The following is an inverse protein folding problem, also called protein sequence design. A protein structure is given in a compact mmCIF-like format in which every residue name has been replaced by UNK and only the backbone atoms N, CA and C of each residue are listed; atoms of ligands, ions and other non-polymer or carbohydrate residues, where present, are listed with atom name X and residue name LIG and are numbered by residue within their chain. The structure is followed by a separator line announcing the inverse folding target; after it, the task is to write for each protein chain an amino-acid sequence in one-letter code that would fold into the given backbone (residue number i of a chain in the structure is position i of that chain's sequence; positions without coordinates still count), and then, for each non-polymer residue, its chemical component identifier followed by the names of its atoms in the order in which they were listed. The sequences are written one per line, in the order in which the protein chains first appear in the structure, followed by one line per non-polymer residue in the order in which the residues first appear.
data_IF_471200746112
#
_entry.id   IF_471200746112
#
_cell.length_a   1.000
_cell.length_b   1.000
_cell.length_c   1.000
_cell.angle_alpha   90.00
_cell.angle_beta   90.00
_cell.angle_gamma   90.00
#
_symmetry.space_group_name_H-M   'P 1'
#
loop_
_entity.id
_entity.type
_entity.pdbx_description
1 polymer ?
#
# COMPACT_ATOMS: atom_id res chain seq x y z
N UNK A 1 -9.97 15.49 6.30
CA UNK A 1 -11.15 15.64 4.95
C UNK A 1 -9.58 15.16 3.69
N UNK A 2 -9.78 14.09 3.07
CA UNK A 2 -9.38 13.76 1.70
C UNK A 2 -10.10 13.17 0.60
N UNK A 3 -9.80 14.19 -0.59
CA UNK A 3 -9.72 14.23 -2.54
C UNK A 3 -9.43 13.01 -2.69
N UNK A 4 -9.85 12.07 -3.61
CA UNK A 4 -8.87 11.49 -4.36
C UNK A 4 -9.38 10.41 -5.35
N UNK A 5 -9.47 10.79 -6.37
CA UNK A 5 -10.59 10.16 -7.54
C UNK A 5 -11.78 10.38 -7.99
N UNK A 6 -11.83 11.98 -7.83
CA UNK A 6 -13.12 12.65 -7.58
C UNK A 6 -14.51 11.79 -5.76
N UNK A 7 -13.91 11.37 -5.82
CA UNK A 7 -14.01 11.18 -3.73
C UNK A 7 -14.02 12.22 -3.14
N UNK A 8 -14.98 12.24 -1.97
CA UNK A 8 -14.41 13.30 -1.10
C UNK A 8 -14.68 12.42 0.47
N UNK A 9 -13.65 11.88 0.91
CA UNK A 9 -14.06 11.40 2.25
C UNK A 9 -13.60 12.51 3.24
N UNK A 10 -15.08 12.71 4.11
CA UNK A 10 -15.10 13.35 4.99
C UNK A 10 -15.09 12.86 6.46
N UNK A 11 -13.87 12.62 7.23
CA UNK A 11 -13.83 12.30 8.27
C UNK A 11 -14.66 12.72 9.75
N UNK A 12 -14.76 14.14 9.29
CA UNK A 12 -15.18 14.86 10.84
C UNK A 12 -17.15 14.40 10.51
N UNK A 13 -17.71 14.36 9.57
CA UNK A 13 -18.75 14.08 9.24
C UNK A 13 -19.10 12.94 8.89
N UNK A 14 -18.09 11.80 8.88
CA UNK A 14 -18.29 10.60 8.52
C UNK A 14 -18.69 10.12 7.30
N UNK A 15 -18.39 10.85 6.24
CA UNK A 15 -19.19 10.69 4.75
C UNK A 15 -17.94 10.16 4.00
N UNK A 16 -18.65 9.43 3.03
CA UNK A 16 -17.98 9.31 1.37
C UNK A 16 -19.19 10.12 0.91
N UNK A 17 -18.29 10.54 -0.09
CA UNK A 17 -18.95 11.12 -1.30
C UNK A 17 -18.20 11.13 -2.52
N UNK A 18 -19.10 11.54 -3.73
CA UNK A 18 -18.47 11.37 -5.02
C UNK A 18 -19.32 12.22 -5.90
N UNK A 19 -18.56 13.27 -5.97
CA UNK A 19 -19.58 14.51 -6.53
C UNK A 19 -21.05 15.24 -5.31
N UNK A 20 -21.88 15.08 -5.59
CA UNK A 20 -22.79 15.55 -5.24
C UNK A 20 -23.98 14.39 -4.46
N UNK A 21 -23.16 12.87 -4.44
CA UNK A 21 -23.68 11.45 -3.95
C UNK A 21 -23.03 11.46 -2.22
N UNK A 22 -24.17 10.71 -1.57
CA UNK A 22 -23.42 10.10 -0.26
C UNK A 22 -23.37 8.77 -0.65
N UNK A 23 -22.11 8.32 -0.39
CA UNK A 23 -22.51 6.74 -0.39
C UNK A 23 -22.39 6.21 1.24
N UNK A 24 -23.70 5.44 1.35
CA UNK A 24 -23.67 4.98 2.59
C UNK A 24 -22.87 3.71 2.73
N UNK A 25 -22.50 4.03 4.11
CA UNK A 25 -21.03 3.00 4.55
C UNK A 25 -21.37 2.87 5.99
N UNK A 26 -21.22 1.53 5.72
CA UNK A 26 -21.20 0.75 7.67
C UNK A 26 -20.06 1.36 8.22
N UNK A 27 -20.14 2.01 9.73
CA UNK A 27 -19.38 2.58 10.57
C UNK A 27 -17.88 2.03 10.57
N UNK A 28 -17.78 0.69 10.53
CA UNK A 28 -16.36 0.04 10.57
C UNK A 28 -15.87 -0.05 9.09
N UNK A 29 -16.39 -0.26 7.87
CA UNK A 29 -16.10 -0.04 6.70
C UNK A 29 -15.33 1.24 6.63
N UNK A 30 -16.39 2.23 7.12
CA UNK A 30 -15.63 3.50 6.96
C UNK A 30 -14.27 3.76 7.90
N UNK A 31 -14.23 3.66 8.90
CA UNK A 31 -13.27 3.47 9.79
C UNK A 31 -11.85 3.02 9.01
N UNK A 32 -12.01 1.56 9.25
CA UNK A 32 -11.48 1.19 7.72
C UNK A 32 -11.01 1.67 6.50
N UNK A 33 -11.53 2.50 5.54
CA UNK A 33 -11.39 3.25 4.71
C UNK A 33 -10.48 4.52 5.16
N UNK A 34 -11.00 5.06 5.98
CA UNK A 34 -10.07 6.38 6.41
C UNK A 34 -8.85 5.53 6.93
N UNK A 35 -8.38 4.69 8.06
CA UNK A 35 -7.27 3.94 8.33
C UNK A 35 -6.62 4.07 7.16
N UNK A 36 -7.10 3.03 6.20
CA UNK A 36 -6.16 2.87 4.97
C UNK A 36 -5.30 4.07 4.18
N UNK A 37 -6.61 5.71 4.01
CA UNK A 37 -6.13 6.32 3.22
C UNK A 37 -5.10 7.09 4.28
N UNK A 38 -5.32 6.83 5.47
CA UNK A 38 -4.67 8.10 6.71
C UNK A 38 -3.06 7.32 6.35
N UNK A 39 -2.38 5.83 6.07
CA UNK A 39 -1.22 5.60 6.39
C UNK A 39 -1.31 4.95 4.82
N UNK A 40 -1.55 5.59 3.60
CA UNK A 40 -1.49 4.87 2.58
C UNK A 40 0.12 4.98 1.84
N UNK A 41 0.96 5.66 2.33
CA UNK A 41 2.44 5.31 2.07
C UNK A 41 2.83 3.74 2.16
N UNK A 42 2.46 2.70 3.12
CA UNK A 42 2.66 1.73 3.60
C UNK A 42 1.74 0.53 3.38
N UNK A 43 1.85 -0.77 3.53
CA UNK A 43 1.11 -1.59 3.39
C UNK A 43 0.66 -2.23 5.24
N UNK A 44 -0.97 -1.73 4.91
CA UNK A 44 -0.89 -2.04 6.78
C UNK A 44 -1.08 -2.82 6.82
N UNK A 45 -0.92 -4.11 7.94
CA UNK A 45 -0.94 -5.46 8.15
C UNK A 45 -2.12 -5.71 8.52
N UNK A 46 -2.48 -7.00 8.35
CA UNK A 46 -4.12 -7.73 8.32
C UNK A 46 -4.26 -7.27 10.21
N UNK A 47 -3.44 -8.21 10.94
CA UNK A 47 -3.47 -8.26 12.11
C UNK A 47 -3.13 -6.90 12.89
N UNK A 48 -2.92 -5.51 12.41
CA UNK A 48 -2.62 -4.49 12.37
C UNK A 48 -4.67 -3.52 12.40
N UNK A 49 -4.98 -3.96 11.27
CA UNK A 49 -6.22 -3.32 11.13
C UNK A 49 -7.18 -4.59 12.04
N UNK A 50 -7.22 -5.44 12.00
CA UNK A 50 -7.97 -6.47 13.19
C UNK A 50 -8.19 -5.83 14.77
N UNK A 51 -6.76 -5.18 14.98
CA UNK A 51 -6.07 -4.87 16.37
C UNK A 51 -6.76 -3.77 16.56
N UNK A 52 -6.51 -2.37 15.13
CA UNK A 52 -7.32 -1.27 15.36
C UNK A 52 -8.66 -1.15 15.47
N UNK A 53 -9.22 -1.12 14.33
CA UNK A 53 -10.95 -1.51 14.19
C UNK A 53 -11.64 -2.11 14.49
N UNK A 54 -11.23 -3.12 15.35
CA UNK A 54 -12.16 -4.66 15.92
C UNK A 54 -11.50 -4.91 17.39
N UNK A 55 -10.89 -3.65 18.14
CA UNK A 55 -11.02 -3.90 19.17
C UNK A 55 -11.61 -4.65 20.07
N UNK A 56 -11.51 -5.60 20.71
CA UNK A 56 -11.99 -6.54 21.83
C UNK A 56 -13.64 -6.86 21.56
N UNK A 57 -13.34 -7.51 19.70
CA UNK A 57 -14.59 -8.59 19.46
C UNK A 57 -14.12 -9.45 18.91
N UNK A 58 -14.66 -10.96 18.60
CA UNK A 58 -14.21 -12.40 18.55
C UNK A 58 -14.24 -11.81 16.74
N UNK A 59 -13.77 -11.37 16.18
CA UNK A 59 -13.37 -11.37 14.98
C UNK A 59 -12.48 -11.85 14.05
N UNK A 60 -12.82 -12.45 12.72
CA UNK A 60 -11.82 -13.49 11.89
C UNK A 60 -11.79 -12.53 11.02
N UNK A 61 -10.97 -13.44 10.11
CA UNK A 61 -10.35 -13.01 8.75
C UNK A 61 -11.20 -12.80 8.04
N UNK A 62 -13.10 -13.35 8.07
CA UNK A 62 -13.78 -13.27 7.23
C UNK A 62 -14.28 -11.63 7.34
N UNK A 63 -14.54 -10.77 8.29
CA UNK A 63 -14.70 -10.17 8.97
C UNK A 63 -14.21 -8.39 8.01
N UNK A 64 -13.16 -8.91 8.04
CA UNK A 64 -11.91 -7.81 7.56
C UNK A 64 -11.86 -8.26 5.95
N UNK A 65 -11.92 -9.07 5.40
CA UNK A 65 -12.78 -9.64 4.03
C UNK A 65 -13.91 -9.13 3.81
N UNK A 66 -14.99 -8.96 4.03
CA UNK A 66 -16.31 -8.30 4.17
C UNK A 66 -16.19 -6.94 4.11
N UNK A 67 -15.40 -6.53 4.98
CA UNK A 67 -14.78 -5.02 5.36
C UNK A 67 -14.82 -4.51 4.07
N UNK A 68 -13.51 -5.09 3.50
CA UNK A 68 -12.61 -4.72 1.84
C UNK A 68 -13.28 -4.74 1.05
N UNK A 69 -14.19 -5.63 0.79
CA UNK A 69 -15.70 -5.77 -0.32
C UNK A 69 -16.24 -4.61 -0.41
N UNK A 70 -16.84 -4.26 1.02
CA UNK A 70 -17.86 -2.91 1.23
C UNK A 70 -17.05 -2.04 1.19
N UNK A 71 -15.80 -1.72 1.02
CA UNK A 71 -14.85 -0.61 1.42
C UNK A 71 -14.70 -0.41 -0.64
N UNK A 72 -14.62 -1.49 -1.67
CA UNK A 72 -14.60 -1.33 -2.66
C UNK A 72 -15.66 -1.18 -3.40
N UNK A 73 -16.57 -2.14 -3.05
CA UNK A 73 -17.85 -1.07 -3.59
C UNK A 73 -18.36 -0.10 -3.20
N UNK A 74 -18.55 0.36 -2.00
CA UNK A 74 -18.64 1.87 -1.86
C UNK A 74 -17.34 3.35 -2.84
N UNK A 75 -16.21 2.59 -3.21
CA UNK A 75 -15.15 3.35 -4.09
C UNK A 75 -15.44 3.00 -5.70
N UNK A 76 -16.87 2.17 -5.64
CA UNK A 76 -17.07 1.97 -7.16
C UNK A 76 -17.31 2.77 -8.04
N UNK A 77 -16.82 2.93 -9.28
CA UNK A 77 -16.45 3.38 -10.47
C UNK A 77 -15.40 4.30 -10.76
N UNK A 78 -14.27 4.08 -9.28
CA UNK A 78 -13.42 4.96 -9.20
C UNK A 78 -12.81 4.36 -10.74
N UNK A 79 -11.84 5.75 -11.23
CA UNK A 79 -10.53 5.09 -12.59
C UNK A 79 -10.01 4.08 -12.69
N UNK A 80 -9.50 3.33 -11.35
CA UNK A 80 -8.78 2.21 -11.09
C UNK A 80 -8.95 1.58 -10.05
N UNK A 81 -8.53 0.43 -9.46
CA UNK A 81 -8.24 0.11 -8.35
C UNK A 81 -7.70 0.95 -6.88
N UNK A 82 -8.68 1.46 -6.06
CA UNK A 82 -8.11 2.08 -5.16
C UNK A 82 -7.34 1.54 -3.71
N UNK A 83 -7.73 0.35 -3.50
CA UNK A 83 -7.19 -0.51 -2.34
C UNK A 83 -6.75 -2.00 -2.99
N UNK A 84 -5.25 -2.23 -2.96
CA UNK A 84 -4.90 -2.90 -3.28
C UNK A 84 -4.62 -4.21 -2.52
N UNK A 85 -4.40 -5.46 -2.72
CA UNK A 85 -4.32 -6.65 -1.43
C UNK A 85 -2.84 -7.15 -1.72
N UNK A 86 -2.47 -7.00 -0.71
CA UNK A 86 -0.85 -7.63 -0.58
C UNK A 86 -1.16 -8.63 0.21
N UNK A 87 -1.14 -10.30 -0.78
CA UNK A 87 -1.24 -11.65 -0.34
C UNK A 87 -0.88 -11.73 1.16
N UNK A 88 -1.15 -12.17 2.38
CA UNK A 88 -0.44 -12.46 3.55
C UNK A 88 0.07 -11.41 4.53
N UNK A 89 0.17 -10.37 3.93
CA UNK A 89 0.62 -8.94 4.31
C UNK A 89 -0.53 -8.18 5.01
N UNK A 90 -1.16 -7.60 4.11
CA UNK A 90 -2.40 -6.88 4.25
C UNK A 90 -3.25 -6.27 3.15
N UNK A 91 -3.36 -4.62 3.15
CA UNK A 91 -3.74 -3.96 2.35
C UNK A 91 -2.84 -2.45 2.48
N UNK A 92 -3.60 -1.83 1.13
CA UNK A 92 -2.80 -0.18 0.93
C UNK A 92 -3.83 -0.25 0.03
N UNK A 93 -4.05 1.59 0.52
CA UNK A 93 -4.69 2.37 -0.36
C UNK A 93 -3.38 2.97 -1.37
N UNK A 94 -3.68 2.93 -2.51
CA UNK A 94 -2.61 3.23 -3.77
C UNK A 94 -3.60 4.54 -4.25
N UNK A 95 -4.84 4.72 -4.50
CA UNK A 95 -5.24 6.27 -4.85
C UNK A 95 -4.50 7.48 -4.81
N UNK A 96 -4.75 8.10 -5.57
CA UNK A 96 -3.82 9.82 -5.37
C UNK A 96 -4.70 10.27 -4.51
N UNK A 97 -3.94 10.74 -3.34
CA UNK A 97 -4.74 12.00 -2.00
C UNK A 97 -4.70 13.68 -2.74
N UNK A 98 -5.37 14.45 -2.89
CA UNK A 98 -4.86 15.88 -3.02
C UNK A 98 -4.75 16.45 -2.19
N UNK A 99 -3.76 17.72 -1.99
CA UNK A 99 -3.10 17.87 -1.14
C UNK A 99 -1.92 17.59 -0.64
N UNK A 100 -1.72 16.11 -0.52
CA UNK A 100 -0.67 14.99 -0.29
C UNK A 100 0.26 15.62 -2.06
N UNK A 101 0.78 17.02 -1.71
CA UNK A 101 2.42 16.54 -2.20
C UNK A 101 3.03 15.73 -1.51
N UNK A 102 3.20 14.10 -1.35
CA UNK A 102 4.65 13.32 -1.47
C UNK A 102 5.43 13.92 -0.80
N UNK A 103 5.81 14.04 0.03
CA UNK A 103 7.54 14.20 0.29
C UNK A 103 8.05 13.30 -0.85
N UNK A 104 8.65 14.55 -1.53
CA UNK A 104 9.32 13.89 -3.02
C UNK A 104 10.30 12.37 -1.87
N UNK A 105 9.82 11.70 -1.81
CA UNK A 105 10.55 10.56 -1.45
C UNK A 105 11.50 10.26 -2.04
N UNK A 106 12.63 10.76 -2.23
CA UNK A 106 13.59 11.28 -2.56
C UNK A 106 14.09 9.80 -4.13
N UNK A 107 13.69 10.71 -5.17
CA UNK A 107 13.71 10.10 -5.80
C UNK A 107 15.16 10.15 -6.59
N UNK A 108 15.88 11.21 -5.30
CA UNK A 108 17.49 10.80 -5.30
C UNK A 108 17.57 9.24 -5.19
N UNK A 109 18.28 8.45 -5.15
CA UNK A 109 18.85 7.89 -6.21
C UNK A 109 18.53 6.37 -6.21
N UNK A 110 18.22 5.47 -6.34
CA UNK A 110 18.44 4.02 -6.63
C UNK A 110 19.08 4.23 -7.61
N UNK A 111 20.25 4.15 -7.40
CA UNK A 111 21.31 3.93 -8.58
C UNK A 111 21.40 2.10 -9.10
N UNK A 112 21.32 2.18 -10.40
CA UNK A 112 20.66 0.55 -11.25
C UNK A 112 21.44 -0.21 -10.54
N UNK A 113 21.17 -1.49 -10.30
CA UNK A 113 22.08 -2.38 -10.11
C UNK A 113 23.13 -2.85 -10.72
N UNK A 114 24.66 -2.38 -10.59
CA UNK A 114 25.97 -3.17 -11.40
C UNK A 114 25.64 -4.18 -11.87
N UNK A 115 25.76 -4.92 -12.88
CA UNK A 115 26.39 -6.26 -13.55
C UNK A 115 27.60 -6.23 -13.46
N UNK A 116 28.30 -6.68 -13.37
CA UNK A 116 29.77 -7.70 -13.22
C UNK A 116 29.54 -9.03 -14.18
N UNK A 117 29.82 -8.90 -15.22
CA UNK A 117 30.39 -10.87 -15.69
C UNK A 117 32.08 -10.93 -15.40
N UNK A 118 31.98 -12.34 -14.38
CA UNK A 118 33.05 -12.61 -14.26
C UNK A 118 34.10 -13.29 -15.85
N UNK A 119 35.52 -13.45 -15.68
CA UNK A 119 35.65 -14.02 -16.79
C UNK A 119 35.42 -15.61 -17.03
N UNK A 120 34.44 -15.81 -16.69
CA UNK A 120 34.13 -17.78 -16.21
C UNK A 120 32.80 -17.61 -16.67
N UNK A 121 31.91 -16.62 -17.37
CA UNK A 121 30.74 -16.22 -17.10
C UNK A 121 29.81 -16.24 -15.94
N UNK A 122 30.38 -15.74 -14.85
CA UNK A 122 29.19 -16.04 -13.65
C UNK A 122 28.71 -14.34 -13.74
N UNK A 123 27.52 -14.38 -14.45
CA UNK A 123 26.98 -12.88 -13.72
C UNK A 123 26.49 -12.57 -12.15
N UNK A 124 27.18 -11.28 -11.72
CA UNK A 124 27.05 -11.37 -10.67
C UNK A 124 26.07 -9.65 -10.28
N UNK A 125 24.81 -9.89 -9.94
CA UNK A 125 24.07 -8.83 -9.83
C UNK A 125 24.38 -8.06 -8.35
N UNK A 126 25.06 -7.02 -7.64
CA UNK A 126 25.42 -6.59 -6.14
C UNK A 126 25.00 -5.28 -5.73
N UNK A 127 24.97 -4.48 -4.46
CA UNK A 127 24.06 -3.46 -4.19
C UNK A 127 25.36 -3.39 -2.22
N UNK A 128 25.70 -2.17 -2.51
CA UNK A 128 26.18 -2.14 -1.21
C UNK A 128 24.84 -1.00 -0.88
N UNK A 129 24.35 -1.35 0.86
CA UNK A 129 23.71 -0.88 1.65
C UNK A 129 24.56 -0.73 2.89
N UNK A 130 24.46 0.96 3.17
CA UNK A 130 25.04 0.96 3.85
C UNK A 130 26.00 2.85 3.70
N UNK A 131 25.78 3.51 4.60
CA UNK A 131 26.93 5.19 4.95
C UNK A 131 28.44 4.38 5.52
N UNK A 132 29.29 4.34 4.78
CA UNK A 132 30.70 3.97 5.61
C UNK A 132 31.14 3.40 6.59
N UNK A 133 30.58 2.74 7.46
CA UNK A 133 30.95 2.39 8.15
C UNK A 133 29.82 0.71 8.56
N UNK A 134 30.40 -0.26 8.44
CA UNK A 134 30.08 -2.04 8.65
C UNK A 134 28.81 -2.41 8.32
N UNK A 135 28.59 -3.61 7.02
CA UNK A 135 27.40 -4.35 7.11
C UNK A 135 26.80 -4.24 5.44
N UNK A 136 27.41 -4.25 4.71
CA UNK A 136 27.37 -4.47 3.32
C UNK A 136 26.87 -6.05 3.41
N UNK A 137 25.40 -6.06 3.26
CA UNK A 137 24.75 -7.60 3.12
C UNK A 137 25.03 -7.78 1.04
N UNK A 138 25.57 -8.74 1.28
CA UNK A 138 25.41 -9.19 -0.07
C UNK A 138 24.56 -10.27 -0.24
N UNK A 139 23.24 -9.80 -1.10
CA UNK A 139 22.43 -10.84 -1.15
C UNK A 139 22.63 -11.55 -3.00
N UNK A 140 23.60 -12.89 -2.96
CA UNK A 140 23.50 -13.64 -4.00
C UNK A 140 22.30 -14.11 -4.36
N UNK A 141 21.59 -14.00 -5.58
CA UNK A 141 20.60 -14.40 -6.11
C UNK A 141 21.08 -15.34 -7.43
N UNK A 142 21.85 -16.76 -7.16
CA UNK A 142 22.30 -17.30 -8.65
C UNK A 142 21.29 -17.90 -9.02
N UNK A 143 21.28 -18.00 -10.66
CA UNK A 143 20.40 -19.42 -11.42
C UNK A 143 19.23 -18.46 -12.20
N UNK A 144 19.75 -17.01 -12.76
CA UNK A 144 18.13 -16.45 -13.62
C UNK A 144 18.83 -16.53 -14.95
N UNK A 145 18.29 -16.98 -15.72
CA UNK A 145 18.14 -16.68 -17.16
C UNK A 145 17.16 -15.71 -18.44
N UNK A 146 17.84 -14.67 -19.11
CA UNK A 146 16.55 -14.37 -19.80
C UNK A 146 15.76 -14.57 -20.90
N UNK A 147 15.03 -14.72 -21.20
CA UNK A 147 14.57 -15.12 -22.77
C UNK A 147 14.84 -14.33 -23.59
N UNK A 148 15.09 -14.92 -24.56
CA UNK A 148 15.94 -13.66 -25.65
C UNK A 148 14.82 -13.11 -26.25
#
# INVERSE_FOLDING_TARGET
MYRFDGFVLDVARRELRRGDEVRAMQPQVFDFLVYLVAHRERVVAKQELLDQLWQGARVTDASLQRAVSHARQALAGASGELIETHARRGYRFVGKVEGDAAPAADRRAWPAPRFVETRDGLHLAWRTLGDERADATVVLVPGWAFPM
#
